data_IF_400588544047
#
_entry.id   IF_400588544047
#
_cell.length_a   1.000
_cell.length_b   1.000
_cell.length_c   1.000
_cell.angle_alpha   90.00
_cell.angle_beta   90.00
_cell.angle_gamma   90.00
#
_symmetry.space_group_name_H-M   'P 1'
#
loop_
_entity.id
_entity.type
_entity.pdbx_description
1 polymer ?
#
# COMPACT_ATOMS: atom_id res chain seq x y z
N UNK A 1 18.09 -20.52 -19.05
CA UNK A 1 17.97 -20.43 -17.22
C UNK A 1 17.35 -19.11 -17.19
N UNK A 2 16.44 -19.09 -16.65
CA UNK A 2 14.91 -18.09 -15.97
C UNK A 2 15.45 -18.00 -14.47
N UNK A 3 15.39 -16.42 -13.92
CA UNK A 3 15.56 -16.17 -12.31
C UNK A 3 14.11 -15.78 -12.10
N UNK A 4 13.85 -16.95 -11.23
CA UNK A 4 12.31 -16.97 -10.16
C UNK A 4 11.36 -16.60 -11.43
N UNK A 5 11.11 -17.60 -12.27
CA UNK A 5 9.83 -17.34 -13.60
C UNK A 5 8.58 -17.76 -13.13
N UNK A 6 8.20 -17.08 -14.22
CA UNK A 6 6.74 -17.12 -14.64
C UNK A 6 6.14 -17.62 -15.81
N UNK A 7 5.61 -18.89 -15.79
CA UNK A 7 4.94 -19.17 -16.77
C UNK A 7 4.52 -18.32 -17.78
N UNK A 8 4.43 -17.72 -19.19
CA UNK A 8 3.84 -17.09 -19.77
C UNK A 8 3.26 -17.99 -21.32
N UNK A 9 1.61 -17.60 -20.95
CA UNK A 9 1.16 -18.33 -21.62
C UNK A 9 0.87 -17.78 -22.87
N UNK A 10 1.34 -18.10 -24.07
CA UNK A 10 0.96 -17.59 -25.16
C UNK A 10 -0.06 -17.18 -25.97
N UNK A 11 -1.13 -18.26 -24.95
CA UNK A 11 -2.30 -18.54 -25.76
C UNK A 11 -3.22 -17.87 -24.69
N UNK A 12 -2.99 -17.42 -23.22
CA UNK A 12 -4.09 -16.94 -22.63
C UNK A 12 -3.81 -15.05 -22.78
N UNK A 13 -4.83 -14.33 -22.29
CA UNK A 13 -5.10 -12.76 -22.14
C UNK A 13 -4.80 -12.35 -21.29
N UNK A 14 -4.09 -12.94 -20.16
CA UNK A 14 -3.54 -12.91 -19.19
C UNK A 14 -1.87 -12.89 -19.58
N UNK A 15 -0.73 -11.89 -19.00
CA UNK A 15 0.71 -11.80 -19.07
C UNK A 15 1.29 -13.01 -18.67
N UNK A 16 0.65 -13.44 -17.79
CA UNK A 16 1.60 -14.68 -16.88
C UNK A 16 0.58 -15.23 -16.23
N UNK A 17 0.57 -16.50 -15.94
CA UNK A 17 0.21 -16.82 -15.11
C UNK A 17 -0.10 -16.72 -13.46
N UNK A 18 -1.44 -16.32 -12.91
CA UNK A 18 -1.75 -15.91 -11.46
C UNK A 18 -1.20 -17.38 -10.53
N UNK A 19 -0.38 -16.91 -9.37
CA UNK A 19 -0.72 -17.34 -7.95
C UNK A 19 -2.29 -17.51 -7.87
N UNK A 20 -2.68 -18.93 -6.93
CA UNK A 20 -3.89 -18.28 -6.34
C UNK A 20 -4.36 -16.48 -5.66
N UNK A 21 -5.58 -16.48 -5.57
CA UNK A 21 -5.64 -15.03 -5.02
C UNK A 21 -4.72 -14.32 -5.49
N UNK A 22 -4.11 -13.89 -6.81
CA UNK A 22 -2.83 -13.27 -6.66
C UNK A 22 -3.29 -12.13 -7.63
N UNK A 23 -3.75 -10.57 -7.65
CA UNK A 23 -4.43 -9.48 -8.55
C UNK A 23 -3.23 -8.79 -9.16
N UNK A 24 -3.07 -8.28 -10.47
CA UNK A 24 -2.18 -7.18 -11.06
C UNK A 24 -2.94 -5.68 -10.13
N UNK A 25 -2.29 -5.44 -9.43
CA UNK A 25 -2.24 -3.51 -9.13
C UNK A 25 -1.86 -2.82 -10.17
N UNK A 26 -0.43 -2.93 -10.34
CA UNK A 26 0.12 -2.22 -11.36
C UNK A 26 0.95 -2.95 -12.72
N UNK A 27 0.62 -1.98 -13.85
CA UNK A 27 1.26 -2.48 -14.82
C UNK A 27 2.19 -0.94 -15.34
N UNK A 28 3.75 -1.02 -15.80
CA UNK A 28 4.65 -0.48 -16.09
C UNK A 28 4.11 0.24 -17.32
N UNK A 29 5.36 1.24 -17.99
CA UNK A 29 4.92 1.01 -19.42
C UNK A 29 5.90 0.23 -20.20
N UNK A 30 5.68 -0.02 -21.32
CA UNK A 30 6.82 -1.24 -22.18
C UNK A 30 8.04 -1.12 -21.98
N UNK A 31 8.35 0.51 -22.66
CA UNK A 31 10.00 0.23 -22.37
C UNK A 31 11.02 0.74 -20.71
N UNK A 32 10.36 -0.06 -20.04
CA UNK A 32 11.04 -0.85 -18.67
C UNK A 32 11.75 -1.36 -19.04
N UNK A 33 13.80 -1.65 -18.92
CA UNK A 33 14.61 -2.16 -18.48
C UNK A 33 14.82 -2.69 -17.29
N UNK A 34 15.43 -3.84 -17.18
CA UNK A 34 15.52 -4.43 -15.58
C UNK A 34 16.91 -4.62 -15.76
N UNK A 35 17.99 -4.57 -14.58
CA UNK A 35 18.93 -5.25 -14.04
C UNK A 35 18.67 -5.83 -12.80
N UNK A 36 19.88 -6.76 -12.83
CA UNK A 36 20.02 -7.73 -11.64
C UNK A 36 21.57 -7.95 -11.76
N UNK A 37 22.40 -7.35 -10.17
CA UNK A 37 23.49 -7.84 -10.35
C UNK A 37 24.36 -7.77 -8.95
N UNK A 38 25.45 -8.44 -9.19
CA UNK A 38 25.71 -8.84 -7.89
C UNK A 38 26.23 -7.51 -6.98
N UNK A 39 26.02 -7.10 -5.87
CA UNK A 39 26.68 -5.61 -4.95
C UNK A 39 27.42 -5.38 -5.30
N UNK A 40 28.24 -3.73 -5.27
CA UNK A 40 29.56 -3.69 -5.79
C UNK A 40 30.30 -3.76 -4.44
N UNK A 41 30.49 -4.47 -3.73
CA UNK A 41 31.56 -4.45 -2.30
C UNK A 41 31.41 -5.89 -2.14
N UNK A 42 31.08 -6.72 -3.03
CA UNK A 42 31.41 -8.19 -2.78
C UNK A 42 32.71 -8.98 -2.46
N UNK A 43 33.31 -8.38 -1.87
CA UNK A 43 34.47 -9.09 -1.72
C UNK A 43 34.47 -10.89 -2.27
N UNK A 44 34.15 -11.47 -3.21
CA UNK A 44 33.86 -12.94 -3.62
C UNK A 44 35.45 -12.85 -4.73
N UNK A 45 36.32 -13.66 -4.42
CA UNK A 45 36.98 -13.99 -6.00
C UNK A 45 36.38 -14.79 -7.16
N UNK A 46 34.87 -14.48 -7.25
CA UNK A 46 34.39 -14.72 -8.48
C UNK A 46 34.02 -13.55 -9.33
N UNK A 47 33.70 -13.60 -9.94
CA UNK A 47 33.35 -13.11 -11.08
C UNK A 47 31.85 -12.03 -11.11
N UNK A 48 31.90 -11.07 -11.65
CA UNK A 48 31.09 -9.91 -11.10
C UNK A 48 29.01 -10.44 -11.94
N UNK A 49 28.15 -11.03 -10.94
CA UNK A 49 27.20 -11.76 -11.84
C UNK A 49 26.22 -10.56 -11.99
N UNK A 50 25.59 -10.57 -13.63
CA UNK A 50 24.92 -8.98 -14.03
C UNK A 50 23.80 -9.73 -14.82
N UNK A 51 22.96 -9.65 -14.89
CA UNK A 51 22.08 -10.43 -15.81
C UNK A 51 20.47 -9.02 -16.26
N UNK A 52 20.28 -8.63 -17.14
CA UNK A 52 19.76 -7.21 -17.72
C UNK A 52 18.80 -7.78 -18.87
N UNK A 53 17.83 -6.77 -19.21
CA UNK A 53 16.96 -6.75 -20.45
C UNK A 53 16.59 -5.41 -20.46
N UNK A 54 16.60 -5.36 -21.92
CA UNK A 54 16.68 -3.86 -22.60
C UNK A 54 15.09 -3.05 -22.25
N UNK A 55 14.17 -3.45 -22.33
CA UNK A 55 12.61 -3.34 -22.32
C UNK A 55 12.15 -4.63 -21.95
N UNK A 56 11.04 -4.43 -21.37
CA UNK A 56 9.49 -5.24 -21.01
C UNK A 56 8.83 -4.39 -20.28
N UNK A 57 7.87 -5.32 -19.63
CA UNK A 57 6.67 -4.47 -18.88
C UNK A 57 6.76 -5.13 -16.95
N UNK A 58 6.85 -4.57 -15.88
CA UNK A 58 6.97 -4.17 -14.80
C UNK A 58 5.62 -4.44 -14.53
N UNK A 59 5.05 -5.80 -13.80
CA UNK A 59 3.77 -5.93 -13.02
C UNK A 59 3.99 -6.29 -11.53
N UNK A 60 3.30 -4.91 -10.51
CA UNK A 60 3.01 -5.14 -9.27
C UNK A 60 2.11 -5.87 -8.60
N UNK A 61 1.86 -7.18 -8.17
CA UNK A 61 0.38 -7.62 -7.62
C UNK A 61 0.25 -7.81 -6.22
N UNK A 62 -0.36 -8.29 -5.69
CA UNK A 62 -0.53 -8.46 -4.48
C UNK A 62 0.32 -9.28 -3.78
N UNK A 63 1.10 -10.08 -3.86
CA UNK A 63 2.02 -11.00 -3.89
C UNK A 63 3.77 -10.82 -4.17
N UNK A 64 3.54 -10.31 -5.54
CA UNK A 64 4.98 -10.38 -5.88
C UNK A 64 5.13 -9.27 -7.12
N UNK A 65 6.60 -8.82 -7.10
CA UNK A 65 6.77 -8.46 -8.90
C UNK A 65 6.96 -9.27 -9.76
N UNK A 66 6.27 -8.81 -10.88
CA UNK A 66 7.07 -9.71 -11.91
C UNK A 66 7.21 -9.03 -13.40
N UNK A 67 8.30 -9.71 -13.52
CA UNK A 67 8.82 -8.72 -15.35
C UNK A 67 8.79 -9.65 -16.22
N UNK A 68 8.33 -9.24 -17.27
CA UNK A 68 8.40 -9.47 -18.63
C UNK A 68 9.15 -8.92 -19.41
N UNK A 69 10.52 -9.08 -19.98
CA UNK A 69 10.71 -8.91 -21.46
C UNK A 69 10.42 -9.02 -22.26
N UNK A 70 10.66 -7.42 -23.17
CA UNK A 70 10.14 -7.82 -24.62
C UNK A 70 10.54 -8.98 -25.60
N UNK A 71 11.81 -8.76 -25.39
CA UNK A 71 12.35 -9.62 -26.08
C UNK A 71 13.03 -10.91 -25.28
N UNK A 72 13.07 -12.05 -24.74
CA UNK A 72 13.12 -13.00 -23.84
C UNK A 72 14.69 -13.24 -24.29
N UNK A 73 15.33 -13.61 -22.88
CA UNK A 73 16.88 -13.68 -23.27
C UNK A 73 17.53 -15.29 -22.77
N UNK A 74 18.39 -16.38 -22.87
CA UNK A 74 18.20 -17.37 -22.48
C UNK A 74 18.97 -17.45 -20.87
N UNK A 75 19.40 -15.39 -20.30
CA UNK A 75 19.67 -15.43 -19.40
C UNK A 75 18.54 -14.91 -18.21
N UNK A 76 17.42 -14.38 -18.89
CA UNK A 76 16.14 -13.43 -18.03
C UNK A 76 15.39 -13.71 -19.40
N UNK A 77 14.40 -15.01 -19.41
CA UNK A 77 12.93 -14.99 -19.77
C UNK A 77 11.69 -14.33 -19.01
N UNK A 78 11.79 -14.39 -17.66
CA UNK A 78 10.85 -13.68 -16.91
C UNK A 78 11.95 -13.76 -15.86
N UNK A 79 11.49 -12.85 -14.84
CA UNK A 79 11.68 -12.48 -13.05
C UNK A 79 10.14 -12.70 -12.84
N UNK A 80 10.28 -12.86 -11.44
CA UNK A 80 9.47 -13.00 -10.01
C UNK A 80 10.14 -12.60 -8.75
N UNK A 81 9.65 -11.80 -7.87
CA UNK A 81 10.07 -11.72 -6.58
C UNK A 81 9.08 -11.52 -5.70
N UNK A 82 8.74 -12.38 -4.58
CA UNK A 82 8.10 -11.58 -3.29
C UNK A 82 8.27 -10.58 -3.09
N UNK A 83 7.10 -9.26 -2.52
CA UNK A 83 7.43 -8.22 -2.39
C UNK A 83 7.93 -8.40 -1.13
N UNK A 84 8.10 -8.93 -0.01
CA UNK A 84 9.01 -9.28 1.68
C UNK A 84 10.32 -9.34 1.28
N UNK A 85 10.27 -10.41 -0.43
CA UNK A 85 12.39 -10.26 -0.51
C UNK A 85 12.79 -9.14 -1.08
N UNK A 86 11.97 -8.11 -1.15
CA UNK A 86 12.48 -6.31 -1.76
C UNK A 86 12.91 -5.66 -0.29
N UNK A 87 14.03 -5.46 -0.31
CA UNK A 87 14.70 -4.39 0.85
C UNK A 87 14.85 -3.04 -0.29
N UNK A 88 15.40 -1.93 0.73
CA UNK A 88 16.10 -0.84 0.58
C UNK A 88 15.84 0.09 -0.76
N UNK A 89 14.35 -0.09 -0.91
CA UNK A 89 13.63 0.46 -1.84
C UNK A 89 13.28 1.93 -2.19
N UNK A 90 13.87 2.39 -3.12
CA UNK A 90 14.06 4.11 -3.79
C UNK A 90 13.45 4.09 -4.98
N UNK A 91 13.68 5.12 -5.49
CA UNK A 91 13.18 5.88 -6.59
C UNK A 91 14.51 7.38 -6.76
N UNK A 92 14.87 7.43 -7.71
CA UNK A 92 15.66 8.32 -8.29
C UNK A 92 15.16 9.67 -9.68
N UNK A 93 14.64 10.34 -10.34
CA UNK A 93 14.85 10.95 -11.17
C UNK A 93 16.18 11.98 -11.03
N UNK A 94 17.37 11.74 -11.72
CA UNK A 94 17.95 11.76 -12.11
C UNK A 94 17.85 13.52 -13.05
N UNK A 95 18.74 14.72 -13.39
CA UNK A 95 18.40 15.42 -14.15
C UNK A 95 18.74 15.00 -15.84
N UNK A 96 19.19 14.31 -15.94
CA UNK A 96 19.27 13.71 -17.16
C UNK A 96 19.23 12.39 -17.04
N UNK A 97 18.47 11.74 -18.54
CA UNK A 97 18.21 10.46 -18.39
C UNK A 97 16.36 9.93 -17.66
N UNK A 98 16.55 8.41 -17.64
CA UNK A 98 15.16 8.19 -17.49
C UNK A 98 15.13 7.94 -15.35
N UNK A 99 13.94 7.91 -15.04
CA UNK A 99 13.78 7.76 -13.70
C UNK A 99 14.20 6.12 -13.48
N UNK A 100 14.62 6.17 -12.50
CA UNK A 100 14.75 4.56 -12.20
C UNK A 100 14.34 4.27 -10.62
N UNK A 101 13.33 2.92 -10.91
CA UNK A 101 14.04 2.40 -9.35
C UNK A 101 14.72 1.23 -8.99
N UNK A 102 14.99 1.29 -7.47
CA UNK A 102 16.38 0.24 -6.83
C UNK A 102 15.63 -0.29 -5.75
N UNK A 103 16.21 -1.72 -5.77
CA UNK A 103 15.82 -2.42 -4.53
C UNK A 103 17.05 -3.57 -4.25
N UNK A 104 17.26 -3.99 -3.22
CA UNK A 104 17.96 -4.49 -2.94
C UNK A 104 17.02 -6.09 -2.81
N UNK A 105 17.54 -7.70 -3.19
CA UNK A 105 16.66 -8.61 -3.29
C UNK A 105 17.38 -9.67 -2.36
N UNK A 106 16.34 -10.09 -1.70
CA UNK A 106 17.28 -11.61 -0.89
C UNK A 106 16.56 -12.85 -1.85
N UNK A 107 17.60 -13.75 -2.68
CA UNK A 107 17.07 -14.63 -3.68
C UNK A 107 16.28 -15.89 -2.39
N UNK A 108 15.47 -16.44 -3.53
CA UNK A 108 15.41 -17.87 -3.03
C UNK A 108 15.51 -18.91 -3.41
N UNK A 109 15.35 -20.02 -2.89
CA UNK A 109 16.39 -21.26 -2.95
C UNK A 109 15.75 -21.78 -4.21
N UNK A 110 16.58 -22.56 -5.42
CA UNK A 110 16.00 -22.19 -6.84
C UNK A 110 15.58 -21.79 -7.75
N UNK A 111 15.50 -20.58 -7.48
CA UNK A 111 15.12 -19.34 -7.89
C UNK A 111 16.37 -18.84 -9.14
N UNK A 112 17.36 -19.47 -9.22
CA UNK A 112 18.42 -19.27 -10.86
C UNK A 112 19.40 -18.09 -10.58
N UNK A 113 19.49 -17.75 -9.07
CA UNK A 113 20.27 -16.69 -8.52
C UNK A 113 21.47 -17.71 -7.79
N UNK A 114 22.88 -17.59 -8.40
CA UNK A 114 23.74 -17.90 -7.30
C UNK A 114 23.16 -17.99 -6.04
N UNK A 115 23.90 -19.17 -5.58
CA UNK A 115 23.55 -19.32 -4.14
C UNK A 115 24.29 -18.84 -3.08
N UNK A 116 25.88 -17.96 -4.10
CA UNK A 116 26.63 -17.72 -3.20
C UNK A 116 26.46 -15.92 -3.15
N UNK A 117 25.85 -15.91 -3.41
CA UNK A 117 25.39 -14.26 -2.87
C UNK A 117 23.57 -13.92 -2.34
N UNK A 118 24.23 -13.58 -1.41
CA UNK A 118 22.96 -13.27 0.05
C UNK A 118 22.24 -12.04 -0.33
N UNK A 119 22.31 -11.22 -1.23
CA UNK A 119 21.73 -10.13 -1.79
C UNK A 119 22.18 -9.57 -3.32
N UNK A 120 21.41 -9.28 -4.23
CA UNK A 120 21.36 -8.61 -5.42
C UNK A 120 20.41 -7.33 -5.40
N UNK A 121 21.25 -6.10 -6.41
CA UNK A 121 20.92 -5.26 -6.73
C UNK A 121 19.97 -5.26 -7.89
N UNK A 122 18.98 -5.35 -7.61
CA UNK A 122 17.75 -4.79 -8.45
C UNK A 122 17.78 -3.33 -9.13
N UNK A 123 17.66 -3.19 -10.23
CA UNK A 123 17.41 -1.84 -11.25
C UNK A 123 16.35 -1.82 -12.15
N UNK A 124 14.93 -1.34 -11.82
CA UNK A 124 14.16 -0.92 -13.27
C UNK A 124 14.25 0.43 -13.77
N UNK A 125 14.51 0.61 -15.05
CA UNK A 125 14.90 2.14 -15.49
C UNK A 125 13.22 2.17 -16.10
N UNK A 126 12.78 3.87 -16.24
CA UNK A 126 11.23 3.41 -16.44
C UNK A 126 11.60 4.89 -18.51
N UNK A 127 11.59 4.39 -19.26
CA UNK A 127 12.11 5.24 -20.17
C UNK A 127 10.55 6.02 -20.75
N UNK A 128 9.48 5.76 -20.45
CA UNK A 128 8.05 6.55 -20.77
C UNK A 128 7.66 6.97 -19.04
N UNK A 129 8.47 7.03 -18.39
CA UNK A 129 7.93 8.02 -16.93
C UNK A 129 7.01 6.56 -16.47
N UNK A 130 6.69 6.51 -15.06
CA UNK A 130 5.52 5.79 -14.31
C UNK A 130 6.62 5.24 -12.93
N UNK A 131 7.82 5.86 -12.84
CA UNK A 131 8.60 5.20 -11.61
C UNK A 131 8.11 5.51 -10.52
N UNK A 132 7.64 6.68 -10.19
CA UNK A 132 7.28 7.68 -9.01
C UNK A 132 5.93 6.76 -8.57
N UNK A 133 4.60 6.53 -9.84
CA UNK A 133 3.75 5.33 -9.38
C UNK A 133 4.09 3.91 -8.97
N UNK A 134 4.82 3.58 -9.94
CA UNK A 134 5.32 2.14 -9.31
C UNK A 134 6.13 2.14 -8.22
N UNK A 135 6.54 3.25 -7.52
CA UNK A 135 7.27 3.43 -6.28
C UNK A 135 5.84 3.27 -5.07
N UNK A 136 5.15 4.58 -5.47
CA UNK A 136 4.25 4.33 -4.44
C UNK A 136 3.50 3.29 -4.10
N UNK A 137 2.98 2.59 -5.75
CA UNK A 137 2.15 1.30 -5.33
C UNK A 137 3.13 0.28 -4.38
N UNK A 138 4.36 -0.09 -4.76
CA UNK A 138 5.26 -0.90 -3.86
C UNK A 138 5.12 -0.80 -2.80
N UNK A 139 5.49 1.02 -2.40
CA UNK A 139 5.86 0.68 -0.91
C UNK A 139 4.37 0.85 -0.32
N UNK A 140 2.93 1.14 -0.66
CA UNK A 140 1.93 0.79 -0.01
C UNK A 140 1.22 -0.86 -0.39
N UNK A 141 1.63 -1.78 -1.38
CA UNK A 141 1.27 -2.74 -0.94
C UNK A 141 2.74 -4.03 -0.23
N UNK A 142 3.76 -3.34 0.04
CA UNK A 142 4.77 -3.70 0.70
C UNK A 142 4.17 -3.25 2.24
N UNK A 143 4.04 -2.30 2.46
CA UNK A 143 3.28 -1.65 3.96
C UNK A 143 2.41 -2.39 4.61
N UNK A 144 1.04 -2.54 3.74
CA UNK A 144 -0.12 -3.87 3.92
C UNK A 144 0.41 -5.12 4.28
N UNK A 145 1.63 -5.51 3.37
CA UNK A 145 1.77 -6.85 3.31
C UNK A 145 2.23 -7.06 4.72
N UNK A 146 3.30 -6.28 5.10
CA UNK A 146 3.97 -6.28 6.13
C UNK A 146 3.09 -6.74 7.72
N UNK A 147 1.79 -5.73 7.81
CA UNK A 147 0.55 -5.45 8.44
C UNK A 147 0.08 -6.88 8.33
N UNK A 148 -0.50 -7.42 7.14
CA UNK A 148 -1.41 -8.31 6.99
C UNK A 148 -0.30 -10.00 8.09
N UNK A 149 0.71 -9.77 7.34
CA UNK A 149 1.71 -10.46 7.83
C UNK A 149 1.80 -10.73 9.30
N UNK A 150 1.73 -9.72 10.41
CA UNK A 150 2.50 -9.00 11.45
C UNK A 150 0.99 -9.79 11.55
N UNK A 151 -0.53 -8.87 11.86
CA UNK A 151 -1.64 -9.87 12.18
C UNK A 151 -1.49 -11.32 12.60
N UNK A 152 -1.20 -12.05 11.16
CA UNK A 152 -1.41 -13.37 11.23
C UNK A 152 -0.15 -14.08 12.09
N UNK A 153 1.02 -13.69 12.37
CA UNK A 153 1.73 -14.08 13.18
C UNK A 153 1.39 -14.40 14.76
N UNK A 154 0.75 -12.68 15.01
CA UNK A 154 0.21 -12.37 16.06
C UNK A 154 -0.99 -13.54 16.51
N UNK A 155 -2.07 -13.60 15.49
CA UNK A 155 -2.87 -14.92 15.46
C UNK A 155 -2.78 -16.21 15.63
N UNK A 156 -1.02 -16.26 15.75
CA UNK A 156 -0.85 -17.58 15.56
C UNK A 156 -1.05 -18.16 14.02
N UNK A 157 -1.41 -17.68 12.52
CA UNK A 157 -1.90 -18.63 11.53
C UNK A 157 -0.72 -18.62 10.83
N UNK A 158 -0.61 -20.00 10.22
CA UNK A 158 0.10 -19.28 8.93
C UNK A 158 0.23 -18.45 7.44
N UNK A 159 1.59 -18.13 7.37
CA UNK A 159 1.85 -16.94 6.56
C UNK A 159 1.60 -17.10 5.07
N UNK A 160 1.78 -18.27 4.72
CA UNK A 160 2.25 -19.40 3.17
C UNK A 160 3.79 -19.68 3.21
N UNK A 161 3.98 -19.55 1.71
CA UNK A 161 5.27 -20.52 1.43
C UNK A 161 5.67 -20.07 -0.09
N UNK A 162 6.51 -21.27 -0.09
CA UNK A 162 6.94 -20.93 -1.83
C UNK A 162 6.09 -21.03 -2.61
N UNK A 163 4.68 -21.84 -2.66
CA UNK A 163 3.07 -21.54 -3.30
C UNK A 163 2.60 -20.24 -3.41
N UNK A 164 2.78 -19.30 -2.53
CA UNK A 164 2.49 -18.26 -2.43
C UNK A 164 1.60 -18.09 -0.77
N UNK A 165 1.00 -16.70 -1.14
CA UNK A 165 0.63 -16.29 0.80
C UNK A 165 -0.90 -17.18 0.49
N UNK A 166 -1.01 -17.05 2.08
CA UNK A 166 -2.38 -18.10 2.32
C UNK A 166 -2.99 -17.19 2.24
N UNK A 167 -4.85 -17.66 1.82
CA UNK A 167 -5.62 -16.50 1.29
C UNK A 167 -6.11 -15.79 2.85
N UNK A 168 -6.55 -16.15 3.53
CA UNK A 168 -6.85 -14.98 5.38
C UNK A 168 -5.88 -14.15 5.04
N UNK A 169 -4.42 -14.03 4.78
CA UNK A 169 -3.76 -13.16 4.83
C UNK A 169 -4.01 -11.88 4.20
N UNK A 170 -3.71 -12.52 2.96
CA UNK A 170 -4.41 -11.78 1.76
C UNK A 170 -6.06 -10.81 1.77
N UNK A 171 -6.68 -11.36 2.63
CA UNK A 171 -7.77 -10.85 2.65
C UNK A 171 -8.16 -9.77 3.47
N UNK A 172 -6.52 -10.08 4.48
CA UNK A 172 -6.46 -8.71 5.92
C UNK A 172 -6.06 -7.32 4.94
N UNK A 173 -5.69 -7.49 3.25
CA UNK A 173 -5.20 -6.59 2.78
C UNK A 173 -6.26 -5.92 1.93
N UNK A 174 -6.76 -5.08 2.58
CA UNK A 174 -8.05 -3.69 2.33
C UNK A 174 -7.75 -2.67 1.43
N UNK A 175 -7.07 -3.03 -0.24
CA UNK A 175 -6.37 -1.88 -0.73
C UNK A 175 -7.28 -1.35 -1.42
N UNK A 176 -8.68 -1.16 -0.67
CA UNK A 176 -9.43 0.54 -0.71
C UNK A 176 -9.08 1.72 -0.10
N UNK A 177 -8.56 2.45 -0.69
CA UNK A 177 -8.68 3.92 0.39
C UNK A 177 -9.99 4.16 0.66
N UNK A 178 -10.05 4.15 2.21
CA UNK A 178 -10.68 4.37 2.69
C UNK A 178 -11.69 5.96 1.84
N UNK A 179 -13.37 5.99 2.23
CA UNK A 179 -13.85 7.28 1.41
C UNK A 179 -12.88 8.27 1.70
N UNK A 180 -12.62 9.55 1.08
CA UNK A 180 -12.12 10.87 1.80
C UNK A 180 -13.69 11.46 2.33
N UNK A 181 -13.67 11.75 3.60
CA UNK A 181 -14.55 12.42 4.42
C UNK A 181 -15.37 13.73 3.42
N UNK A 182 -16.55 13.42 2.92
CA UNK A 182 -16.98 14.61 2.16
C UNK A 182 -17.81 15.25 3.46
N UNK A 183 -16.71 16.49 3.58
CA UNK A 183 -17.82 17.47 4.94
C UNK A 183 -19.55 17.42 3.67
N UNK A 184 -20.56 17.31 5.16
CA UNK A 184 -21.94 17.45 4.78
C UNK A 184 -21.90 19.20 4.27
N UNK A 185 -22.22 19.16 3.15
CA UNK A 185 -22.33 20.29 2.47
C UNK A 185 -23.43 21.10 3.46
N UNK A 186 -23.39 22.18 3.88
CA UNK A 186 -23.58 23.27 5.16
C UNK A 186 -25.18 23.31 4.55
N UNK A 187 -26.04 23.40 4.43
CA UNK A 187 -27.30 23.52 4.42
C UNK A 187 -27.37 25.53 4.25
N UNK A 188 -27.26 26.40 3.96
CA UNK A 188 -28.27 27.67 4.42
C UNK A 188 -29.26 27.64 5.31
N UNK A 189 -29.37 28.09 6.37
CA UNK A 189 -30.65 28.10 7.29
C UNK A 189 -31.54 29.41 6.68
N UNK A 190 -32.80 28.72 6.39
CA UNK A 190 -33.71 29.77 6.07
C UNK A 190 -34.08 30.23 7.66
N UNK A 191 -34.19 31.77 7.50
CA UNK A 191 -34.42 32.45 8.81
C UNK A 191 -36.32 32.52 8.68
N UNK A 192 -36.80 32.48 9.95
CA UNK A 192 -38.29 32.47 9.81
C UNK A 192 -39.02 33.60 10.38
N UNK A 193 -39.59 34.30 9.98
CA UNK A 193 -40.87 35.54 9.60
C UNK A 193 -42.27 35.58 9.59
N UNK A 194 -42.93 35.23 10.53
CA UNK A 194 -43.98 35.80 10.70
C UNK A 194 -45.47 35.19 9.72
N UNK A 195 -46.70 34.87 10.34
CA UNK A 195 -47.95 34.06 9.77
C UNK A 195 -49.26 35.80 9.49
N UNK A 196 -50.35 35.45 9.09
CA UNK A 196 -51.02 34.10 9.60
C UNK A 196 -52.30 33.67 8.36
N UNK A 197 -53.36 33.01 8.79
CA UNK A 197 -54.53 32.40 8.31
C UNK A 197 -54.75 32.33 6.85
N UNK A 198 -55.32 31.33 6.31
CA UNK A 198 -57.02 31.06 6.38
C UNK A 198 -57.65 29.23 5.75
N UNK A 199 -58.36 28.97 6.22
CA UNK A 199 -59.25 28.17 6.32
C UNK A 199 -59.38 26.65 4.75
N UNK A 200 -59.74 25.61 5.14
CA UNK A 200 -60.06 24.42 3.89
C UNK A 200 -60.14 23.28 4.32
N UNK A 201 -61.25 23.21 4.51
CA UNK A 201 -62.37 21.76 4.91
C UNK A 201 -62.08 20.64 4.01
N UNK A 202 -62.37 19.75 4.96
CA UNK A 202 -62.50 17.96 4.03
C UNK A 202 -62.11 17.04 4.96
N UNK A 203 -63.04 16.43 5.39
CA UNK A 203 -63.29 15.04 6.23
C UNK A 203 -62.84 13.81 5.41
N UNK A 204 -62.20 12.73 5.58
CA UNK A 204 -62.54 11.36 4.94
C UNK A 204 -61.76 10.06 6.31
N UNK A 205 -62.77 9.25 6.81
CA UNK A 205 -62.15 8.19 7.59
C UNK A 205 -61.00 7.28 6.59
N UNK A 206 -60.46 6.68 7.37
CA UNK A 206 -60.22 4.69 7.17
C UNK A 206 -58.88 4.36 6.71
N UNK A 207 -58.47 3.09 7.53
CA UNK A 207 -57.81 2.56 6.79
C UNK A 207 -56.39 2.31 7.75
N UNK A 208 -55.66 1.92 9.09
CA UNK A 208 -54.57 1.46 9.16
C UNK A 208 -53.62 0.21 7.91
N UNK A 209 -52.46 0.83 7.78
CA UNK A 209 -51.74 -0.27 7.08
C UNK A 209 -49.99 0.32 7.28
N UNK A 210 -49.57 -0.20 7.68
CA UNK A 210 -48.04 0.02 8.23
C UNK A 210 -47.18 0.26 7.23
N UNK A 211 -46.51 1.57 7.37
CA UNK A 211 -45.18 2.40 6.97
C UNK A 211 -44.12 1.55 7.19
N UNK A 212 -42.97 0.93 6.23
CA UNK A 212 -41.56 0.61 6.82
C UNK A 212 -41.10 1.85 7.49
N UNK A 213 -40.27 0.88 8.45
CA UNK A 213 -39.02 1.92 9.29
C UNK A 213 -38.05 2.96 8.10
N UNK A 214 -38.47 4.17 8.96
CA UNK A 214 -37.26 5.23 7.86
C UNK A 214 -35.91 5.64 8.78
N UNK A 215 -34.80 5.14 8.63
CA UNK A 215 -34.37 6.95 8.64
C UNK A 215 -33.53 6.11 10.29
N UNK A 216 -32.32 5.56 10.52
CA UNK A 216 -31.61 6.41 11.47
C UNK A 216 -30.90 6.84 11.49
N UNK A 217 -30.82 8.53 11.47
CA UNK A 217 -30.25 9.13 11.71
C UNK A 217 -28.59 9.58 12.69
N UNK A 218 -27.27 9.49 12.62
CA UNK A 218 -26.20 9.61 13.51
C UNK A 218 -26.84 9.74 14.83
N UNK A 219 -25.86 9.47 15.68
CA UNK A 219 -25.95 9.80 17.02
C UNK A 219 -25.44 11.11 17.38
N UNK A 220 -26.05 12.09 17.40
CA UNK A 220 -25.92 13.70 17.74
C UNK A 220 -25.03 13.83 18.85
N UNK A 221 -25.13 12.80 19.45
CA UNK A 221 -24.37 13.17 21.21
C UNK A 221 -22.86 12.23 21.06
N UNK A 222 -21.80 12.56 21.88
CA UNK A 222 -20.69 12.50 21.89
C UNK A 222 -20.90 10.95 22.85
N UNK A 223 -19.85 10.18 22.25
CA UNK A 223 -20.15 8.59 23.30
C UNK A 223 -19.84 9.54 25.01
N UNK A 224 -20.44 8.26 25.77
CA UNK A 224 -20.89 8.78 27.04
C UNK A 224 -19.11 8.50 27.64
N UNK A 225 -18.75 9.80 28.40
CA UNK A 225 -17.67 9.41 29.20
C UNK A 225 -16.85 10.86 28.18
N UNK A 226 -17.00 11.23 26.72
CA UNK A 226 -15.83 12.08 26.07
C UNK A 226 -15.34 13.12 26.42
N UNK A 227 -16.55 13.98 27.15
CA UNK A 227 -15.87 15.34 27.85
C UNK A 227 -15.37 15.02 29.06
N UNK A 228 -15.41 13.89 29.61
CA UNK A 228 -14.33 13.62 31.29
C UNK A 228 -12.94 13.01 30.78
N UNK A 229 -12.96 12.47 29.48
CA UNK A 229 -12.10 11.62 28.85
C UNK A 229 -10.51 13.45 28.06
N UNK A 230 -11.54 14.48 27.69
CA UNK A 230 -11.36 15.85 27.02
C UNK A 230 -10.67 16.33 28.08
N UNK A 231 -11.50 16.47 28.96
CA UNK A 231 -11.33 17.12 30.18
C UNK A 231 -9.81 17.08 31.01
N UNK A 232 -9.69 15.13 31.05
CA UNK A 232 -8.20 14.82 31.88
C UNK A 232 -7.19 15.09 31.00
N UNK A 233 -7.59 14.84 29.45
CA UNK A 233 -6.29 15.54 28.70
C UNK A 233 -5.86 16.86 28.63
N UNK A 234 -6.84 18.00 28.36
CA UNK A 234 -6.36 18.86 28.79
C UNK A 234 -5.83 19.49 29.96
N UNK A 235 -5.93 18.88 30.81
CA UNK A 235 -5.80 18.96 32.34
C UNK A 235 -4.27 18.65 32.46
N UNK A 236 -3.65 17.59 31.93
CA UNK A 236 -2.96 16.39 31.71
C UNK A 236 -1.45 17.82 31.36
N UNK A 237 -2.32 18.26 29.89
CA UNK A 237 -1.01 19.08 29.43
C UNK A 237 -0.61 20.41 29.68
N UNK A 238 -1.39 21.14 30.71
CA UNK A 238 -1.45 21.69 31.44
C UNK A 238 -0.88 21.90 32.72
N UNK A 239 -0.77 20.64 33.52
CA UNK A 239 0.26 20.12 34.16
C UNK A 239 1.97 20.03 33.58
N UNK A 240 1.65 19.27 32.19
CA UNK A 240 3.28 18.98 31.84
C UNK A 240 3.53 20.53 31.68
N UNK A 241 2.84 21.18 31.00
CA UNK A 241 3.22 22.39 30.27
C UNK A 241 4.05 23.43 32.43
N UNK A 242 3.61 23.56 32.77
CA UNK A 242 3.92 24.32 33.98
C UNK A 242 4.71 23.57 34.65
N UNK A 243 4.88 22.61 34.77
CA UNK A 243 6.17 21.75 35.19
C UNK A 243 7.82 22.34 34.62
N UNK A 244 7.59 22.04 33.01
CA UNK A 244 8.14 22.12 32.31
C UNK A 244 9.10 23.88 32.33
N UNK A 245 8.08 24.83 32.65
CA UNK A 245 8.34 26.37 32.88
C UNK A 245 9.15 26.65 34.38
N UNK A 246 8.55 25.45 35.26
CA UNK A 246 9.17 25.90 36.55
C UNK A 246 10.45 25.10 36.41
N UNK A 247 10.69 23.74 35.67
CA UNK A 247 12.19 23.61 35.38
C UNK A 247 13.03 24.95 35.02
N UNK A 248 12.70 25.34 33.75
CA UNK A 248 13.09 26.68 33.24
C UNK A 248 13.83 27.87 34.26
N UNK A 249 12.60 28.09 35.20
CA UNK A 249 12.81 29.44 36.12
C UNK A 249 13.88 28.78 37.09
N UNK A 250 13.69 27.85 37.43
CA UNK A 250 15.04 27.14 38.68
C UNK A 250 16.61 27.18 37.69
N UNK A 251 16.73 26.77 36.71
CA UNK A 251 18.15 27.06 35.57
C UNK A 251 19.02 28.29 35.23
N UNK A 252 17.26 29.62 35.66
CA UNK A 252 18.14 30.40 34.96
C UNK A 252 18.51 31.84 36.61
N UNK A 253 18.92 30.92 37.67
CA UNK A 253 19.03 31.29 39.02
C UNK A 253 20.07 31.31 39.55
N UNK A 254 21.55 30.65 38.88
CA UNK A 254 22.83 30.84 39.60
C UNK A 254 23.35 31.33 38.62
N UNK A 255 24.21 32.23 38.56
CA UNK A 255 24.74 33.33 37.97
C UNK A 255 24.95 34.72 39.26
#
# INVERSE_FOLDING_TARGET
>A
MSINWVMVSPQSSEPFVKLPNERILYRSPIRTSLSLSSPPNTHSSSQPWCVSSDGGVAYITNQRIVYIPTTPSPTLNSFSCPILNLHDTYVRAPFFGANYWTASVRPVAGGGIPPSLALVDLRMTFREGGAFDYHNVFELIKERLHQAVQTARDAGRNVGGAGGMNPEVLQGLHLEQLPAYEPAASTPAAGTGSGPEREGQGQADGQARADPEATAAPPDEPPPGYEEAQAQAVGIDLDQRLRRRAEFDRDSGDE
#
